data_IF_264283279804
#
_entry.id   IF_264283279804
#
_cell.length_a   1.000
_cell.length_b   1.000
_cell.length_c   1.000
_cell.angle_alpha   90.00
_cell.angle_beta   90.00
_cell.angle_gamma   90.00
#
_symmetry.space_group_name_H-M   'P 1'
#
loop_
_entity.id
_entity.type
_entity.pdbx_description
1 polymer ?
#
# COMPACT_ATOMS: atom_id res chain seq x y z
N UNK A 1 10.09 2.53 -9.18
CA UNK A 1 9.15 3.81 -8.93
C UNK A 1 10.61 4.81 -9.73
N UNK A 2 10.23 5.65 -10.55
CA UNK A 2 11.17 6.81 -11.36
C UNK A 2 10.56 7.78 -11.13
N UNK A 3 10.62 8.67 -9.52
CA UNK A 3 10.05 9.89 -9.79
C UNK A 3 10.77 11.03 -8.54
N UNK A 4 10.81 12.06 -9.28
CA UNK A 4 11.84 12.91 -8.18
C UNK A 4 10.90 13.60 -7.21
N UNK A 5 11.59 13.85 -6.25
CA UNK A 5 10.75 14.20 -4.82
C UNK A 5 9.81 15.37 -5.05
N UNK A 6 9.69 15.92 -6.04
CA UNK A 6 9.06 16.99 -6.43
C UNK A 6 7.49 16.45 -6.79
N UNK A 7 7.75 15.57 -7.58
CA UNK A 7 6.89 14.70 -8.09
C UNK A 7 6.13 14.09 -6.89
N UNK A 8 6.94 13.41 -6.08
CA UNK A 8 6.23 12.81 -4.89
C UNK A 8 5.09 14.11 -4.48
N UNK A 9 5.76 14.67 -3.93
CA UNK A 9 5.46 15.55 -3.31
C UNK A 9 3.95 16.40 -3.76
N UNK A 10 4.04 16.40 -5.39
CA UNK A 10 2.76 16.71 -5.83
C UNK A 10 1.91 15.73 -5.82
N UNK A 11 2.41 14.28 -5.91
CA UNK A 11 1.23 13.35 -6.21
C UNK A 11 0.56 13.34 -4.46
N UNK A 12 1.04 13.49 -3.36
CA UNK A 12 0.35 13.36 -2.28
C UNK A 12 0.05 14.29 -1.35
N UNK A 13 0.24 15.70 -2.29
CA UNK A 13 -0.42 17.19 -1.66
C UNK A 13 0.49 17.85 -0.51
N UNK A 14 1.61 17.56 -0.77
CA UNK A 14 2.78 17.47 0.12
C UNK A 14 4.23 18.59 -0.26
N UNK A 15 4.46 19.00 0.60
CA UNK A 15 5.28 20.11 0.11
C UNK A 15 6.93 19.80 0.48
N UNK A 16 8.11 19.54 -1.23
CA UNK A 16 9.25 19.44 -0.95
C UNK A 16 10.10 20.95 -0.10
N UNK A 17 10.75 19.81 0.56
CA UNK A 17 11.98 21.10 1.60
C UNK A 17 13.30 19.66 1.37
N UNK A 18 14.36 21.07 1.12
CA UNK A 18 15.72 20.98 0.56
C UNK A 18 15.72 20.34 -0.76
N UNK A 19 16.86 19.22 -0.97
CA UNK A 19 17.24 19.28 -2.25
C UNK A 19 16.08 18.24 -3.35
N UNK A 20 15.86 18.33 -4.04
CA UNK A 20 15.50 17.28 -5.40
C UNK A 20 15.75 16.64 -5.83
N UNK A 21 15.25 15.20 -5.18
CA UNK A 21 16.35 14.30 -6.20
C UNK A 21 15.66 12.89 -6.78
N UNK A 22 15.98 12.09 -7.37
CA UNK A 22 15.10 11.04 -8.15
C UNK A 22 15.11 9.94 -7.27
N UNK A 23 13.91 9.35 -6.80
CA UNK A 23 13.66 7.85 -6.09
C UNK A 23 13.88 7.21 -7.30
N UNK A 24 14.89 6.46 -7.22
CA UNK A 24 15.34 5.33 -7.71
C UNK A 24 15.12 3.44 -7.08
N UNK A 25 15.23 4.08 -5.81
CA UNK A 25 15.17 2.27 -5.02
C UNK A 25 13.60 2.22 -3.95
N UNK A 26 13.61 1.10 -3.42
CA UNK A 26 12.63 0.77 -2.77
C UNK A 26 11.82 2.03 -1.99
N UNK A 27 10.46 2.05 -1.59
CA UNK A 27 9.99 2.95 -0.87
C UNK A 27 10.04 2.30 0.79
N UNK A 28 10.17 2.42 2.00
CA UNK A 28 10.52 1.54 2.71
C UNK A 28 9.66 2.23 4.22
N UNK A 29 9.04 1.71 5.34
CA UNK A 29 8.74 2.55 6.41
C UNK A 29 9.63 1.64 7.46
N UNK A 30 10.38 0.44 7.70
CA UNK A 30 11.67 0.78 8.27
C UNK A 30 12.85 0.59 7.77
N UNK A 31 13.37 2.11 7.99
CA UNK A 31 15.15 2.16 8.34
C UNK A 31 15.68 1.22 7.84
N UNK A 32 16.08 0.49 8.48
CA UNK A 32 17.10 -0.82 8.08
C UNK A 32 16.70 -1.65 6.60
N UNK A 33 16.04 -1.40 6.22
CA UNK A 33 14.78 -2.11 4.21
C UNK A 33 15.68 -0.56 3.45
N UNK A 34 16.40 0.34 3.99
CA UNK A 34 16.67 1.81 3.45
C UNK A 34 18.10 1.12 2.54
N UNK A 35 17.91 1.61 1.02
CA UNK A 35 19.07 1.08 0.56
C UNK A 35 19.38 2.23 -0.79
N UNK A 36 20.03 2.02 -1.57
CA UNK A 36 20.55 3.62 -2.67
C UNK A 36 19.07 4.14 -3.17
N UNK A 37 18.97 4.97 -3.39
CA UNK A 37 17.84 5.99 -4.01
C UNK A 37 16.62 5.49 -3.54
N UNK A 38 16.43 4.90 -2.42
CA UNK A 38 15.46 4.27 -1.25
C UNK A 38 14.18 6.15 -1.13
N UNK A 39 12.90 5.92 -0.88
CA UNK A 39 12.27 6.83 -0.27
C UNK A 39 12.17 5.86 1.23
N UNK A 40 12.25 6.83 2.32
CA UNK A 40 11.49 6.63 3.79
C UNK A 40 10.58 7.11 3.60
N UNK A 41 9.94 6.28 4.60
CA UNK A 41 8.14 7.09 4.55
C UNK A 41 8.13 7.20 6.54
N UNK A 42 8.35 8.04 7.37
CA UNK A 42 8.17 8.16 8.75
C UNK A 42 7.21 7.81 9.60
N UNK A 43 6.98 6.72 9.42
CA UNK A 43 5.36 6.17 10.07
C UNK A 43 5.59 6.82 11.49
N UNK A 44 4.23 6.91 12.21
CA UNK A 44 4.16 6.96 13.53
C UNK A 44 3.95 6.08 14.37
N UNK A 45 4.34 5.31 14.68
CA UNK A 45 3.94 4.03 15.24
C UNK A 45 3.63 4.21 16.68
N UNK A 46 3.30 3.19 17.40
CA UNK A 46 2.61 2.48 18.79
C UNK A 46 3.85 2.77 19.79
N UNK A 47 4.92 2.62 19.33
CA UNK A 47 5.97 2.25 19.96
C UNK A 47 7.12 3.02 19.86
N UNK A 48 7.27 3.62 18.59
CA UNK A 48 8.44 4.60 17.58
C UNK A 48 7.75 5.52 16.77
N UNK A 49 8.78 6.45 16.77
CA UNK A 49 8.62 7.47 15.97
C UNK A 49 9.34 7.48 14.63
N UNK A 50 8.96 6.90 13.24
CA UNK A 50 10.13 6.79 12.28
C UNK A 50 10.63 8.23 12.08
N UNK A 51 9.84 9.32 12.44
CA UNK A 51 11.13 10.68 12.01
C UNK A 51 12.53 10.61 12.64
N UNK A 52 12.84 9.68 14.23
CA UNK A 52 13.53 9.82 14.64
C UNK A 52 14.80 8.80 13.90
N UNK A 53 14.64 7.94 12.70
CA UNK A 53 15.09 7.54 12.13
C UNK A 53 15.91 7.64 10.82
N UNK A 54 15.31 8.65 10.31
CA UNK A 54 15.71 9.36 9.01
C UNK A 54 17.36 9.33 8.66
N UNK A 55 17.92 9.86 10.32
CA UNK A 55 19.59 9.72 9.92
C UNK A 55 20.09 8.38 9.82
N UNK A 56 19.43 7.07 10.26
CA UNK A 56 19.66 5.72 10.09
C UNK A 56 18.95 5.40 8.25
N UNK A 57 17.85 5.87 7.82
CA UNK A 57 17.53 5.63 6.38
C UNK A 57 18.46 6.21 5.35
N UNK A 58 19.08 7.27 5.47
CA UNK A 58 20.00 8.58 4.72
C UNK A 58 21.61 7.52 4.94
N UNK A 59 22.16 6.75 6.03
CA UNK A 59 23.53 6.53 5.90
C UNK A 59 23.33 4.80 5.10
N UNK A 60 22.15 4.32 4.81
CA UNK A 60 21.94 3.33 3.80
C UNK A 60 21.57 3.73 2.48
N UNK A 61 21.18 4.96 2.28
CA UNK A 61 21.36 5.74 1.15
C UNK A 61 19.64 6.18 0.38
N UNK A 62 18.58 6.11 1.65
CA UNK A 62 17.49 6.91 1.38
C UNK A 62 17.95 8.58 0.61
N UNK A 63 17.17 8.62 -0.44
CA UNK A 63 17.32 10.05 -0.98
C UNK A 63 16.21 11.36 -0.68
N UNK A 64 15.31 10.45 -0.03
CA UNK A 64 14.48 10.97 0.50
C UNK A 64 13.50 10.80 1.55
N UNK A 65 12.53 11.45 2.47
CA UNK A 65 11.59 11.23 2.89
C UNK A 65 10.50 11.51 3.26
N UNK A 66 9.02 10.57 3.45
CA UNK A 66 8.29 11.50 3.70
C UNK A 66 7.48 11.95 4.82
N UNK A 67 7.58 12.76 5.91
CA UNK A 67 7.32 13.15 7.30
C UNK A 67 6.24 14.21 7.13
N UNK A 68 5.63 14.15 8.56
CA UNK A 68 4.55 14.62 8.99
C UNK A 68 4.87 15.62 9.84
N UNK A 69 6.11 15.32 10.62
CA UNK A 69 6.89 16.87 11.89
C UNK A 69 8.28 17.58 11.11
N UNK A 70 8.59 18.68 10.89
CA UNK A 70 9.56 18.50 10.36
C UNK A 70 10.85 18.96 11.03
N UNK A 71 10.48 19.33 12.48
CA UNK A 71 11.32 19.52 13.53
C UNK A 71 11.29 18.23 14.15
N UNK A 72 10.79 17.00 14.69
CA UNK A 72 11.53 15.67 14.60
C UNK A 72 12.38 15.43 13.34
N UNK A 73 11.74 15.79 12.26
CA UNK A 73 12.97 14.66 11.17
C UNK A 73 13.84 15.66 11.21
N UNK A 74 14.09 17.03 11.58
CA UNK A 74 15.30 18.10 11.44
C UNK A 74 16.05 17.07 12.91
N UNK A 75 15.55 17.32 13.73
CA UNK A 75 16.58 15.98 15.06
C UNK A 75 16.54 14.67 14.12
N UNK A 76 15.54 13.91 13.94
CA UNK A 76 16.17 12.66 13.36
C UNK A 76 17.39 12.89 12.34
N UNK A 77 17.59 13.47 11.54
CA UNK A 77 19.05 14.00 10.68
C UNK A 77 19.82 14.25 11.81
N UNK A 78 20.10 14.61 12.77
CA UNK A 78 20.92 15.59 13.75
C UNK A 78 21.18 16.78 12.94
N UNK A 79 20.42 17.36 12.56
CA UNK A 79 20.79 18.57 12.03
C UNK A 79 19.22 19.86 12.50
N UNK A 80 19.40 20.41 13.49
CA UNK A 80 18.57 21.13 14.08
C UNK A 80 18.97 22.42 13.86
N UNK A 81 19.89 22.30 13.44
CA UNK A 81 20.87 23.65 13.10
C UNK A 81 20.89 24.34 11.65
N UNK A 82 20.46 23.82 10.70
CA UNK A 82 20.72 23.64 9.61
C UNK A 82 19.87 24.17 8.79
N UNK A 83 19.75 25.32 7.55
CA UNK A 83 18.81 25.73 7.34
C UNK A 83 18.11 25.38 6.02
N UNK A 84 19.11 24.41 5.33
CA UNK A 84 17.85 22.99 4.64
C UNK A 84 18.70 21.85 5.33
N UNK A 85 17.70 20.98 4.88
CA UNK A 85 18.13 19.37 5.42
C UNK A 85 18.78 18.98 4.04
N UNK A 86 19.67 17.88 4.92
CA UNK A 86 20.82 17.14 3.71
C UNK A 86 20.22 16.06 3.13
N UNK A 87 18.89 15.99 3.43
CA UNK A 87 17.89 14.99 2.17
C UNK A 87 16.63 15.40 2.22
N UNK A 88 16.27 15.60 0.99
CA UNK A 88 14.73 16.34 0.67
C UNK A 88 13.88 15.47 1.16
N UNK A 89 12.59 16.47 2.22
CA UNK A 89 11.60 16.44 3.18
C UNK A 89 10.68 16.62 2.21
N UNK A 90 9.80 15.65 2.43
CA UNK A 90 8.19 15.67 1.60
C UNK A 90 7.27 15.72 2.88
N UNK A 91 6.88 17.18 3.26
CA UNK A 91 6.06 17.35 4.66
C UNK A 91 4.78 17.25 4.12
N UNK A 92 3.40 16.22 4.61
CA UNK A 92 2.54 16.02 4.86
C UNK A 92 1.97 16.41 5.97
N UNK A 93 0.27 16.14 6.35
CA UNK A 93 -0.54 16.07 7.69
C UNK A 93 0.09 14.57 7.56
N UNK A 94 0.04 13.22 7.39
CA UNK A 94 -0.23 12.08 7.70
C UNK A 94 0.41 11.45 6.98
N UNK A 95 1.91 10.35 7.14
CA UNK A 95 2.34 9.96 6.37
C UNK A 95 1.94 8.17 5.67
N UNK A 96 0.68 8.38 6.60
CA UNK A 96 0.39 6.96 5.88
C UNK A 96 -0.89 6.98 4.69
N UNK A 97 -1.66 8.13 5.43
CA UNK A 97 -2.26 8.66 4.14
C UNK A 97 -2.06 9.00 2.65
N UNK A 98 -0.22 9.97 3.12
CA UNK A 98 0.06 9.81 2.01
C UNK A 98 0.98 9.26 1.01
N UNK A 99 1.33 7.73 1.90
CA UNK A 99 2.11 6.23 1.65
C UNK A 99 0.50 5.77 0.37
N UNK A 100 -0.66 5.54 0.64
CA UNK A 100 -1.39 5.43 0.12
C UNK A 100 -1.66 6.21 -1.45
N UNK A 101 -1.30 7.54 -0.88
CA UNK A 101 -2.05 8.35 -2.28
C UNK A 101 -0.95 8.28 -3.13
N UNK A 102 0.44 7.89 -2.42
CA UNK A 102 1.68 7.31 -3.60
C UNK A 102 1.42 6.31 -4.54
N UNK A 103 1.41 5.34 -3.87
CA UNK A 103 0.27 3.98 -3.99
C UNK A 103 -0.34 4.08 -5.41
N UNK A 104 -1.79 4.50 -5.06
CA UNK A 104 -2.62 5.02 -5.87
C UNK A 104 -2.27 5.29 -6.90
N UNK A 105 -1.52 6.71 -7.09
CA UNK A 105 -1.09 7.33 -8.37
C UNK A 105 -0.07 6.61 -8.80
N UNK A 106 1.02 5.68 -8.37
CA UNK A 106 1.60 4.73 -8.96
C UNK A 106 1.20 3.37 -9.83
N UNK A 107 0.28 2.80 -9.03
CA UNK A 107 -0.43 2.04 -9.87
C UNK A 107 -1.17 2.50 -11.23
N UNK A 108 -2.24 3.60 -10.94
CA UNK A 108 -2.57 4.75 -11.95
C UNK A 108 -1.82 4.91 -13.34
N UNK A 109 -0.74 5.28 -12.82
CA UNK A 109 0.38 4.79 -13.88
C UNK A 109 0.95 4.01 -14.42
N UNK A 110 1.23 2.79 -14.02
CA UNK A 110 1.59 1.89 -14.40
C UNK A 110 0.33 0.98 -15.11
N UNK A 111 -1.10 0.89 -14.86
CA UNK A 111 -2.04 0.68 -15.66
C UNK A 111 -2.25 1.02 -17.06
N UNK A 112 -1.88 2.66 -16.91
CA UNK A 112 -2.10 3.39 -18.03
C UNK A 112 -0.78 3.09 -19.09
N UNK A 113 0.13 2.61 -18.19
CA UNK A 113 1.67 2.62 -19.50
C UNK A 113 1.35 1.07 -20.24
N UNK A 114 0.36 0.13 -19.12
CA UNK A 114 0.43 -0.78 -20.00
C UNK A 114 -0.71 -0.79 -21.02
N UNK A 115 -1.85 0.01 -20.62
CA UNK A 115 -3.04 0.46 -21.68
C UNK A 115 -2.41 0.71 -22.70
N UNK A 116 -1.35 2.00 -23.08
CA UNK A 116 -0.77 2.34 -23.79
C UNK A 116 -0.24 1.16 -25.11
N UNK A 117 0.61 0.38 -24.63
CA UNK A 117 1.15 -1.11 -25.08
C UNK A 117 0.41 -1.82 -25.44
N UNK A 118 -1.05 -1.81 -25.43
CA UNK A 118 -2.16 -2.73 -25.62
C UNK A 118 -2.23 -4.15 -24.51
N UNK A 119 -1.70 -3.93 -23.13
CA UNK A 119 -1.48 -5.41 -22.35
C UNK A 119 -2.18 -4.52 -21.34
N UNK A 120 -2.42 -5.32 -20.12
CA UNK A 120 -3.47 -5.04 -19.18
C UNK A 120 -2.11 -5.48 -17.32
N UNK A 121 -2.30 -4.55 -16.64
CA UNK A 121 -2.06 -4.98 -15.43
C UNK A 121 -3.25 -5.35 -14.29
N UNK A 122 -3.38 -6.19 -14.26
CA UNK A 122 -4.74 -7.02 -13.23
C UNK A 122 -4.45 -7.04 -12.02
N UNK A 123 -4.91 -6.53 -10.77
CA UNK A 123 -4.89 -6.27 -9.82
C UNK A 123 -6.38 -7.10 -9.39
N UNK A 124 -5.52 -8.16 -8.71
CA UNK A 124 -6.50 -9.40 -7.23
C UNK A 124 -6.53 -9.24 -6.10
N UNK A 125 -7.20 -9.34 -5.38
CA UNK A 125 -7.53 -9.51 -4.24
C UNK A 125 -7.99 -9.93 -3.32
N UNK A 126 -7.63 -10.33 -2.08
CA UNK A 126 -9.10 -11.42 -1.14
C UNK A 126 -8.78 -10.58 -0.11
N UNK A 127 -10.17 -10.94 0.58
CA UNK A 127 -10.65 -11.04 1.96
C UNK A 127 -10.98 -12.30 2.49
N UNK A 128 -11.17 -11.99 4.14
CA UNK A 128 -11.69 -13.21 4.72
C UNK A 128 -11.51 -13.45 5.77
N UNK A 129 -12.36 -14.07 6.38
CA UNK A 129 -11.58 -14.18 8.19
C UNK A 129 -10.13 -15.12 8.53
N UNK A 130 -10.19 -16.09 7.98
CA UNK A 130 -9.54 -17.01 7.99
C UNK A 130 -9.15 -17.48 6.17
N UNK A 131 -8.02 -17.86 5.81
CA UNK A 131 -7.19 -18.29 4.49
C UNK A 131 -6.59 -17.59 3.61
N UNK A 132 -6.85 -16.04 4.26
CA UNK A 132 -6.17 -14.84 2.92
C UNK A 132 -4.42 -15.28 2.46
N UNK A 133 -3.82 -15.62 3.69
CA UNK A 133 -2.59 -15.77 3.06
C UNK A 133 -2.21 -16.77 2.34
N UNK A 134 -2.44 -18.34 2.61
CA UNK A 134 -2.67 -19.34 1.89
C UNK A 134 -2.75 -19.10 0.02
N UNK A 135 -4.43 -18.59 0.41
CA UNK A 135 -5.19 -18.38 -1.08
C UNK A 135 -4.52 -17.69 -1.67
N UNK A 136 -3.70 -16.00 -1.01
CA UNK A 136 -2.93 -15.13 -1.77
C UNK A 136 -1.51 -15.96 -2.49
N UNK A 137 -0.93 -16.64 -1.37
CA UNK A 137 0.10 -17.68 -2.08
C UNK A 137 -0.07 -18.49 -3.05
N UNK A 138 -0.91 -19.07 -3.22
CA UNK A 138 -1.61 -19.98 -4.00
C UNK A 138 -1.72 -19.03 -5.29
N UNK A 139 -2.47 -17.97 -5.38
CA UNK A 139 -3.22 -17.73 -6.40
C UNK A 139 -1.60 -17.00 -7.07
N UNK A 140 -0.79 -16.50 -6.02
CA UNK A 140 0.66 -15.79 -6.81
C UNK A 140 1.24 -16.64 -7.66
N UNK A 141 1.46 -17.94 -7.16
CA UNK A 141 1.98 -18.74 -7.49
C UNK A 141 1.44 -20.16 -9.57
N UNK A 142 0.26 -19.67 -9.42
CA UNK A 142 -0.72 -20.23 -10.56
C UNK A 142 -0.54 -18.88 -11.57
N UNK A 143 -0.69 -17.54 -10.78
CA UNK A 143 -0.71 -16.03 -11.77
C UNK A 143 1.19 -15.94 -12.50
N UNK A 144 1.78 -16.71 -11.56
CA UNK A 144 3.11 -16.22 -11.80
C UNK A 144 3.38 -17.30 -13.20
N UNK A 145 2.61 -18.14 -13.19
CA UNK A 145 2.91 -19.46 -14.71
C UNK A 145 2.27 -18.24 -16.01
N UNK A 146 1.55 -17.40 -15.36
CA UNK A 146 0.73 -16.55 -16.89
C UNK A 146 1.84 -15.39 -17.69
N UNK A 147 2.44 -14.50 -16.22
CA UNK A 147 3.20 -13.49 -15.99
C UNK A 147 3.90 -13.15 -15.25
N UNK A 148 4.69 -11.71 -15.10
CA UNK A 148 5.26 -11.60 -13.86
C UNK A 148 4.11 -10.65 -12.97
N UNK A 149 4.20 -11.73 -11.73
CA UNK A 149 3.32 -11.08 -10.78
C UNK A 149 3.89 -10.63 -9.25
N UNK A 150 3.34 -9.66 -8.59
CA UNK A 150 4.19 -9.15 -7.52
C UNK A 150 2.91 -8.93 -6.59
N UNK A 151 3.24 -10.07 -5.37
CA UNK A 151 2.26 -10.03 -4.15
C UNK A 151 3.06 -9.57 -3.00
N UNK A 152 2.86 -9.55 -1.75
CA UNK A 152 3.09 -9.02 -0.67
C UNK A 152 3.86 -10.69 0.22
N UNK A 153 5.03 -10.44 0.41
CA UNK A 153 5.98 -11.24 1.30
C UNK A 153 5.07 -11.92 2.77
N UNK A 154 4.58 -11.41 3.00
CA UNK A 154 4.23 -11.34 4.85
C UNK A 154 2.16 -11.17 4.38
N UNK A 155 2.01 -11.23 5.42
CA UNK A 155 0.53 -10.50 5.94
C UNK A 155 0.40 -8.97 5.67
N UNK A 156 0.69 -8.33 4.33
CA UNK A 156 0.98 -7.07 4.53
C UNK A 156 -0.73 -6.34 3.25
N UNK A 157 -1.07 -6.26 4.61
CA UNK A 157 -3.03 -6.33 4.30
C UNK A 157 -3.55 -5.39 5.23
N UNK A 158 -2.90 -3.95 5.42
CA UNK A 158 -3.32 -3.06 6.10
C UNK A 158 -2.52 -1.47 5.30
N UNK A 159 -3.35 -0.61 5.81
CA UNK A 159 -2.57 0.97 5.10
C UNK A 159 -0.98 1.27 5.22
N UNK A 160 -0.65 0.26 5.65
CA UNK A 160 1.09 0.52 5.43
C UNK A 160 1.34 -0.65 4.20
N UNK A 161 0.99 -2.22 4.77
CA UNK A 161 1.08 -2.92 3.86
C UNK A 161 1.05 -3.10 2.34
N UNK A 162 -0.20 -2.55 2.24
CA UNK A 162 -1.23 -2.83 1.05
C UNK A 162 -0.39 -1.99 0.21
N UNK A 163 0.02 -0.57 0.21
CA UNK A 163 0.54 0.39 -0.50
C UNK A 163 2.38 0.15 -0.80
N UNK A 164 3.11 -0.06 0.50
CA UNK A 164 4.17 -0.81 -0.06
C UNK A 164 4.16 -2.08 -0.99
N UNK A 165 3.22 -2.99 -1.10
CA UNK A 165 3.16 -4.13 -2.25
C UNK A 165 2.97 -3.76 -3.50
N UNK A 166 1.81 -2.79 -3.38
CA UNK A 166 1.55 -1.69 -4.53
C UNK A 166 3.07 -1.34 -5.22
N UNK A 167 3.77 -0.86 -4.27
CA UNK A 167 4.93 0.28 -4.87
C UNK A 167 5.81 -1.00 -5.22
N UNK A 168 6.01 -1.87 -5.25
CA UNK A 168 7.17 -3.38 -5.77
C UNK A 168 6.94 -3.22 -7.33
N UNK A 169 5.73 -3.02 -7.59
CA UNK A 169 4.80 -3.31 -8.95
C UNK A 169 6.07 -2.60 -9.85
N UNK A 170 6.30 -2.52 -10.87
CA UNK A 170 7.14 -2.01 -12.24
C UNK A 170 6.23 -2.33 -13.45
N UNK A 171 6.89 -1.58 -14.48
CA UNK A 171 6.07 -1.88 -16.23
C UNK A 171 5.99 -2.90 -16.22
N UNK A 172 7.10 -3.97 -16.25
CA UNK A 172 6.72 -5.47 -16.75
C UNK A 172 5.45 -6.12 -15.49
N UNK A 173 5.37 -5.54 -14.54
CA UNK A 173 4.10 -6.45 -13.97
C UNK A 173 2.66 -6.72 -14.39
N UNK A 174 2.45 -7.80 -14.30
CA UNK A 174 1.12 -8.14 -15.14
C UNK A 174 -0.13 -8.45 -14.18
N UNK A 175 0.10 -8.87 -12.82
CA UNK A 175 -0.18 -9.43 -11.98
C UNK A 175 0.09 -8.71 -10.58
N UNK A 176 -1.08 -8.14 -10.10
CA UNK A 176 -0.75 -7.78 -8.82
C UNK A 176 -1.97 -8.51 -7.69
N UNK A 177 -1.18 -9.38 -6.90
CA UNK A 177 -2.17 -10.21 -6.03
C UNK A 177 -2.37 -9.45 -4.60
N UNK A 178 -2.88 -9.13 -4.25
CA UNK A 178 -3.18 -8.53 -2.65
C UNK A 178 -4.01 -9.15 -1.37
N UNK A 179 -3.88 -9.00 -0.42
CA UNK A 179 -4.96 -9.45 0.67
C UNK A 179 -5.58 -8.14 1.33
N UNK A 180 -6.11 -8.43 1.63
CA UNK A 180 -6.96 -6.93 2.03
C UNK A 180 -7.87 -7.49 3.39
N UNK A 181 -7.20 -6.90 4.63
CA UNK A 181 -7.75 -7.06 5.78
C UNK A 181 -8.52 -5.75 6.36
N UNK A 182 -9.48 -5.81 7.46
CA UNK A 182 -10.02 -5.45 8.26
C UNK A 182 -9.96 -5.23 9.57
N UNK A 183 -10.12 -4.17 10.07
CA UNK A 183 -9.79 -3.79 11.77
C UNK A 183 -11.26 -3.23 11.96
N UNK A 184 -12.36 -2.45 11.49
CA UNK A 184 -13.41 -2.26 11.14
C UNK A 184 -14.33 -1.39 9.55
N UNK A 185 -15.43 -0.87 9.77
CA UNK A 185 -16.10 -0.76 8.82
C UNK A 185 -15.27 0.21 8.19
N UNK A 186 -15.39 0.49 6.54
CA UNK A 186 -14.84 1.14 5.44
C UNK A 186 -12.92 1.16 5.65
N UNK A 187 -12.46 -0.20 6.35
CA UNK A 187 -10.76 -0.01 6.19
C UNK A 187 -10.82 -0.72 4.65
N UNK A 188 -11.49 -1.93 4.49
CA UNK A 188 -11.41 -2.19 3.34
C UNK A 188 -12.07 -1.50 2.01
N UNK A 189 -12.63 0.01 1.62
CA UNK A 189 -12.98 0.41 1.74
C UNK A 189 -11.86 0.90 0.82
N UNK A 190 -10.86 2.10 1.95
CA UNK A 190 -10.07 2.86 2.07
C UNK A 190 -9.10 1.69 1.08
N UNK A 191 -8.65 0.31 1.56
CA UNK A 191 -7.49 -0.15 0.65
C UNK A 191 -8.05 -0.55 -0.91
N UNK A 192 -9.76 -0.03 -0.81
CA UNK A 192 -9.81 -0.41 -2.39
C UNK A 192 -9.24 0.78 -3.37
N UNK A 193 -9.55 1.64 -2.40
CA UNK A 193 -9.47 3.14 -3.18
C UNK A 193 -8.02 3.55 -3.74
N UNK A 194 -7.12 2.70 -2.48
CA UNK A 194 -5.34 2.83 -3.05
C UNK A 194 -5.50 1.75 -4.23
N UNK A 195 -6.19 0.40 -4.57
CA UNK A 195 -5.77 -0.48 -5.58
C UNK A 195 -7.00 -0.95 -5.98
N UNK A 196 -7.98 -0.32 -6.89
CA UNK A 196 -9.44 -0.62 -7.45
C UNK A 196 -9.30 -2.04 -8.41
N UNK A 197 -9.39 -2.93 -7.92
CA UNK A 197 -10.03 -3.97 -7.83
C UNK A 197 -10.34 -4.80 -9.83
N UNK A 198 -9.65 -5.71 -10.11
CA UNK A 198 -9.96 -6.60 -11.33
C UNK A 198 -10.91 -7.76 -11.46
N UNK A 199 -10.40 -8.39 -10.18
CA UNK A 199 -11.15 -9.69 -9.56
C UNK A 199 -10.99 -9.71 -7.49
N UNK A 200 -12.00 -9.78 -6.74
CA UNK A 200 -12.39 -9.76 -5.56
C UNK A 200 -12.71 -11.10 -4.94
N UNK A 201 -11.57 -11.55 -4.20
CA UNK A 201 -12.14 -12.82 -3.42
C UNK A 201 -12.83 -13.02 -1.93
N UNK A 202 -13.92 -13.28 -1.94
CA UNK A 202 -14.00 -13.40 -0.21
C UNK A 202 -14.36 -15.12 -0.01
N UNK A 203 -13.29 -14.99 1.03
CA UNK A 203 -13.20 -16.55 1.26
C UNK A 203 -14.21 -16.91 2.20
N UNK A 204 -14.16 -16.22 3.46
CA UNK A 204 -15.13 -16.99 4.70
C UNK A 204 -15.28 -16.22 5.75
N UNK A 205 -16.49 -15.57 6.03
CA UNK A 205 -16.88 -14.95 7.45
C UNK A 205 -17.01 -15.36 8.70
N UNK A 206 -16.01 -15.50 9.23
CA UNK A 206 -16.30 -16.05 10.65
C UNK A 206 -15.66 -14.95 11.74
N UNK A 207 -15.95 -15.70 13.07
CA UNK A 207 -15.82 -14.34 14.04
C UNK A 207 -14.78 -13.86 14.66
N UNK A 208 -13.57 -13.72 13.74
CA UNK A 208 -12.25 -13.24 14.00
C UNK A 208 -12.29 -11.77 13.93
N UNK A 209 -11.66 -11.17 15.22
CA UNK A 209 -11.43 -9.73 15.06
C UNK A 209 -12.89 -8.94 15.83
N UNK A 210 -14.04 -9.73 16.46
CA UNK A 210 -15.40 -9.22 16.66
C UNK A 210 -14.93 -7.88 17.56
N UNK A 211 -14.07 -7.54 17.68
CA UNK A 211 -14.06 -5.73 18.62
C UNK A 211 -14.08 -5.00 18.15
N UNK A 212 -13.77 -5.01 16.86
CA UNK A 212 -13.95 -3.82 16.21
C UNK A 212 -15.40 -3.40 15.37
N UNK A 213 -15.94 -4.58 15.20
CA UNK A 213 -17.52 -4.79 14.34
C UNK A 213 -18.49 -5.15 14.90
N UNK A 214 -18.70 -5.60 16.39
CA UNK A 214 -19.93 -5.53 16.88
C UNK A 214 -20.40 -6.70 16.92
N UNK A 215 -20.57 -7.35 15.62
CA UNK A 215 -21.45 -8.43 14.70
C UNK A 215 -21.04 -9.15 13.92
N UNK A 216 -20.99 -10.38 13.72
CA UNK A 216 -20.67 -11.05 12.27
C UNK A 216 -21.39 -10.76 11.37
N UNK A 217 -22.61 -10.02 11.21
CA UNK A 217 -23.11 -9.34 10.32
C UNK A 217 -22.19 -7.98 9.95
N UNK A 218 -21.42 -7.36 11.49
CA UNK A 218 -20.71 -6.42 11.02
C UNK A 218 -19.34 -6.37 10.50
N UNK A 219 -19.12 -7.75 10.39
CA UNK A 219 -17.81 -8.59 9.38
C UNK A 219 -18.15 -8.87 8.81
N UNK A 220 -19.29 -9.00 8.45
CA UNK A 220 -19.58 -9.39 6.88
C UNK A 220 -20.12 -8.51 5.50
N UNK A 221 -20.36 -7.22 5.94
CA UNK A 221 -20.36 -6.19 5.58
C UNK A 221 -19.47 -5.03 6.08
N UNK A 222 -18.21 -4.93 6.40
CA UNK A 222 -16.55 -4.82 5.95
C UNK A 222 -16.15 -5.93 4.93
N UNK A 223 -16.56 -6.65 5.05
CA UNK A 223 -15.76 -7.35 4.08
C UNK A 223 -16.24 -7.33 2.84
N UNK A 224 -17.78 -7.20 2.99
CA UNK A 224 -18.21 -6.96 1.55
C UNK A 224 -17.86 -5.95 0.50
N UNK A 225 -17.36 -4.85 1.50
CA UNK A 225 -16.75 -3.51 0.91
C UNK A 225 -15.58 -3.67 -0.64
N UNK A 226 -14.87 -5.29 -0.39
CA UNK A 226 -14.04 -5.52 -1.06
C UNK A 226 -14.59 -6.06 -2.93
N UNK A 227 -15.96 -6.14 -2.50
CA UNK A 227 -16.90 -6.49 -3.95
C UNK A 227 -17.20 -4.81 -4.42
N UNK A 228 -17.72 -3.91 -3.58
CA UNK A 228 -18.16 -2.65 -3.95
C UNK A 228 -16.38 -1.58 -4.47
N UNK A 229 -15.25 -2.40 -4.04
CA UNK A 229 -13.72 -1.69 -4.60
C UNK A 229 -14.11 -1.97 -6.60
N UNK A 230 -15.06 -3.30 -6.86
CA UNK A 230 -14.35 -3.60 -8.31
C UNK A 230 -14.36 -2.58 -9.50
N UNK A 231 -13.41 -2.51 -10.22
CA UNK A 231 -13.78 -1.76 -11.41
C UNK A 231 -15.16 -2.41 -12.38
N UNK A 232 -15.52 -1.79 -12.58
CA UNK A 232 -16.87 -1.68 -13.94
C UNK A 232 -16.36 -2.94 -14.69
N UNK A 233 -17.08 -4.09 -14.62
CA UNK A 233 -16.37 -5.38 -15.56
C UNK A 233 -16.00 -6.57 -14.65
N UNK A 234 -15.46 -5.99 -13.48
CA UNK A 234 -14.64 -6.64 -12.43
C UNK A 234 -15.57 -8.23 -11.71
N UNK A 235 -14.77 -9.03 -11.32
CA UNK A 235 -15.52 -9.93 -11.27
C UNK A 235 -14.72 -10.94 -9.71
N UNK A 236 -16.68 -10.48 -8.80
CA UNK A 236 -16.42 -11.06 -7.83
C UNK A 236 -16.54 -12.72 -7.59
N UNK A 237 -15.50 -13.34 -6.78
CA UNK A 237 -15.18 -15.12 -6.48
C UNK A 237 -15.93 -14.88 -5.12
N UNK A 238 -16.94 -15.41 -4.50
CA UNK A 238 -17.73 -15.57 -3.44
C UNK A 238 -17.54 -17.09 -3.18
N UNK A 239 -17.59 -17.55 -1.69
CA UNK A 239 -17.77 -18.89 -1.32
C UNK A 239 -19.07 -19.11 -1.21
N UNK A 240 -19.60 -20.14 -2.24
CA UNK A 240 -20.79 -20.39 -1.76
C UNK A 240 -21.27 -21.44 -0.56
N UNK A 241 -19.86 -21.77 -0.22
CA UNK A 241 -20.38 -22.68 1.05
C UNK A 241 -20.48 -21.87 2.59
N UNK A 242 -20.41 -21.06 2.33
CA UNK A 242 -20.39 -19.70 3.46
C UNK A 242 -22.05 -18.58 2.55
N UNK A 243 -22.80 -19.02 3.81
CA UNK A 243 -24.06 -18.42 2.95
C UNK A 243 -23.70 -16.99 3.42
N UNK A 244 -23.06 -16.18 4.33
CA UNK A 244 -22.87 -14.43 4.16
C UNK A 244 -21.37 -14.04 3.21
N UNK A 245 -20.89 -15.30 2.88
CA UNK A 245 -20.36 -14.74 1.53
C UNK A 245 -21.31 -14.81 0.48
N UNK A 246 -22.15 -15.50 0.06
CA UNK A 246 -22.86 -16.03 -0.65
C UNK A 246 -23.92 -14.92 -1.08
N UNK A 247 -24.29 -14.42 0.13
CA UNK A 247 -24.97 -13.59 0.34
C UNK A 247 -24.43 -12.12 -0.70
N UNK A 248 -22.92 -11.66 -1.19
CA UNK A 248 -22.90 -10.64 -1.39
C UNK A 248 -23.02 -10.66 -2.81
N UNK A 249 -23.61 -11.22 -3.68
CA UNK A 249 -23.81 -12.06 -5.09
C UNK A 249 -25.10 -10.64 -5.61
N UNK A 250 -25.30 -10.72 -4.46
CA UNK A 250 -26.87 -9.93 -4.72
C UNK A 250 -26.81 -8.18 -4.60
#
# INVERSE_FOLDING_TARGET
MNLSLSQIAAAVGGRLIGPDAPVTGPVVTDSRQAAEGSLFVAVHGERTDGHAHLGSARALGAVGAIVSDLEAARSGLSQERAEEPAMGLVLVEDTVAALGALARTHLEALRQAAAEQGERLTVVAMTGSVGKTTTKALTRQLLAASGPTVAPRASFNNEIGLPLTVLEADERTRYLVLEMGASGPGHIAYLTDIAPLDAAGVLMIGHAHMGGFGSIEGVAAAKAEIVAGLLPGGTAILNADDARAAAMAD
#
